data_IF_591764714764
#
_entry.id   IF_591764714764
#
_cell.length_a   1.000
_cell.length_b   1.000
_cell.length_c   1.000
_cell.angle_alpha   90.00
_cell.angle_beta   90.00
_cell.angle_gamma   90.00
#
_symmetry.space_group_name_H-M   'P 1'
#
loop_
_entity.id
_entity.type
_entity.pdbx_description
1 polymer ?
#
# COMPACT_ATOMS: atom_id res chain seq x y z
N UNK A 1 0.76 -21.94 -16.44
CA UNK A 1 -0.62 -21.11 -16.46
C UNK A 1 -0.41 -20.92 -14.93
N UNK A 2 -1.21 -20.01 -14.21
CA UNK A 2 -1.25 -19.29 -12.99
C UNK A 2 -2.09 -19.90 -12.31
N UNK A 3 -1.78 -20.29 -10.90
CA UNK A 3 -2.71 -21.05 -10.22
C UNK A 3 -3.84 -20.50 -10.08
N UNK A 4 -5.17 -21.35 -10.12
CA UNK A 4 -6.71 -21.49 -10.00
C UNK A 4 -7.05 -21.76 -9.04
N UNK A 5 -6.36 -23.05 -7.95
CA UNK A 5 -7.10 -23.42 -6.51
C UNK A 5 -5.68 -23.33 -5.87
N UNK A 6 -5.68 -23.70 -4.71
CA UNK A 6 -4.49 -23.51 -4.07
C UNK A 6 -4.09 -24.77 -4.18
N UNK A 7 -4.61 -26.14 -4.44
CA UNK A 7 -3.93 -27.36 -4.32
C UNK A 7 -3.53 -27.74 -5.66
N UNK A 8 -3.42 -27.20 -6.81
CA UNK A 8 -3.01 -27.09 -7.96
C UNK A 8 -1.10 -28.10 -7.95
N UNK A 9 -1.48 -29.12 -8.79
CA UNK A 9 -0.05 -29.84 -8.53
C UNK A 9 0.77 -28.99 -9.23
N UNK A 10 1.93 -28.80 -8.09
CA UNK A 10 3.62 -28.48 -8.74
C UNK A 10 4.28 -29.48 -8.78
N UNK A 11 5.41 -28.93 -9.93
CA UNK A 11 6.30 -29.64 -9.85
C UNK A 11 7.47 -28.91 -8.91
N UNK A 12 8.96 -28.97 -8.21
CA UNK A 12 9.86 -28.99 -8.01
C UNK A 12 10.35 -26.80 -8.50
N UNK A 13 10.65 -27.30 -9.41
CA UNK A 13 10.61 -26.29 -10.58
C UNK A 13 9.97 -25.33 -11.20
N UNK A 14 8.60 -25.26 -10.52
CA UNK A 14 7.80 -24.00 -11.16
C UNK A 14 8.33 -23.06 -10.41
N UNK A 15 8.07 -21.82 -11.29
CA UNK A 15 8.40 -20.60 -11.47
C UNK A 15 7.19 -19.70 -10.80
N UNK A 16 7.50 -18.96 -9.69
CA UNK A 16 6.62 -18.30 -8.84
C UNK A 16 7.09 -17.33 -8.82
N UNK A 17 5.27 -16.64 -9.25
CA UNK A 17 5.53 -15.01 -9.40
C UNK A 17 4.52 -14.10 -9.08
N UNK A 18 4.22 -13.31 -8.76
CA UNK A 18 3.15 -12.22 -8.02
C UNK A 18 2.48 -11.88 -9.76
N UNK A 19 1.32 -12.25 -10.19
CA UNK A 19 0.31 -11.95 -10.98
C UNK A 19 0.00 -10.30 -11.35
N UNK A 20 -0.11 -9.64 -10.17
CA UNK A 20 0.18 -8.17 -10.28
C UNK A 20 0.97 -7.73 -9.19
N UNK A 21 1.36 -6.29 -9.41
CA UNK A 21 2.12 -5.83 -7.83
C UNK A 21 1.51 -5.19 -7.21
N UNK A 22 0.95 -5.21 -5.66
CA UNK A 22 0.23 -3.92 -5.18
C UNK A 22 0.43 -2.94 -5.30
N UNK A 23 -0.71 -1.98 -5.02
CA UNK A 23 -0.96 -1.07 -5.73
C UNK A 23 0.22 0.41 -4.70
N UNK A 24 0.13 -0.20 -3.41
CA UNK A 24 0.43 0.18 -1.95
C UNK A 24 1.55 -0.41 -1.18
N UNK A 25 2.79 0.09 -0.46
CA UNK A 25 3.85 -0.89 0.04
C UNK A 25 2.62 -1.85 0.97
N UNK A 26 1.44 -1.66 1.51
CA UNK A 26 0.97 -2.13 2.39
C UNK A 26 -0.79 -2.48 1.89
N UNK A 27 -1.34 -3.03 2.47
CA UNK A 27 -2.93 -3.11 2.32
C UNK A 27 -3.74 -1.83 3.20
N UNK A 28 -2.83 -1.19 4.07
CA UNK A 28 -3.23 -0.14 4.72
C UNK A 28 -3.58 1.16 3.44
N UNK A 29 -3.08 0.80 2.73
CA UNK A 29 -3.31 2.29 1.43
C UNK A 29 -4.49 2.19 1.02
N UNK A 30 -5.16 1.17 0.78
CA UNK A 30 -6.54 0.74 -0.11
C UNK A 30 -7.32 1.50 0.41
N UNK A 31 -7.47 1.56 2.30
CA UNK A 31 -7.91 2.08 3.22
C UNK A 31 -8.23 3.91 2.90
N UNK A 32 -7.20 3.98 3.33
CA UNK A 32 -6.97 5.56 2.88
C UNK A 32 -7.27 6.14 1.59
N UNK A 33 -6.68 5.36 0.82
CA UNK A 33 -7.48 5.80 -0.73
C UNK A 33 -9.28 5.79 -0.52
N UNK A 34 -9.79 4.46 -0.34
CA UNK A 34 -10.60 4.88 -0.41
C UNK A 34 -11.33 5.98 1.08
N UNK A 35 -10.85 6.14 2.15
CA UNK A 35 -11.20 7.53 2.25
C UNK A 35 -11.42 8.73 1.74
N UNK A 36 -10.15 9.20 1.22
CA UNK A 36 -9.73 10.37 0.46
C UNK A 36 -10.74 10.12 -0.73
N UNK A 37 -11.50 9.29 -1.57
CA UNK A 37 -12.61 9.24 -2.31
C UNK A 37 -13.69 9.52 -1.54
N UNK A 38 -13.96 8.69 -0.70
CA UNK A 38 -14.94 8.78 -0.07
C UNK A 38 -15.34 10.17 0.70
N UNK A 39 -14.51 10.71 1.74
CA UNK A 39 -14.95 11.98 1.80
C UNK A 39 -14.65 13.37 1.47
N UNK A 40 -14.20 12.74 -0.26
CA UNK A 40 -13.90 13.73 -1.07
C UNK A 40 -12.58 14.81 -0.80
N UNK A 41 -11.44 14.67 -0.58
CA UNK A 41 -10.78 15.20 0.70
C UNK A 41 -9.18 15.00 -0.64
N UNK A 42 -9.49 16.09 -1.30
CA UNK A 42 -8.04 16.65 -1.92
C UNK A 42 -6.86 16.67 -1.13
N UNK A 43 -5.67 16.28 -1.43
CA UNK A 43 -4.44 16.21 -0.60
C UNK A 43 -3.41 16.95 -1.41
N UNK A 44 -3.91 16.80 -2.83
CA UNK A 44 -2.81 17.52 -3.92
C UNK A 44 -1.95 18.71 -3.47
N UNK A 45 -0.42 18.70 -3.52
CA UNK A 45 0.16 19.89 -3.01
C UNK A 45 0.23 20.16 -1.60
N UNK A 46 -0.61 19.27 -1.08
CA UNK A 46 -0.48 19.87 0.68
C UNK A 46 0.72 19.19 1.69
N UNK A 47 0.93 19.79 2.49
CA UNK A 47 1.75 18.87 3.65
C UNK A 47 0.76 18.21 4.81
N UNK A 48 0.93 17.04 4.83
CA UNK A 48 0.27 15.91 5.35
C UNK A 48 0.97 15.30 6.74
N UNK A 49 0.37 14.95 7.56
CA UNK A 49 1.13 13.87 8.82
C UNK A 49 0.03 12.17 8.68
N UNK A 50 1.26 11.75 8.98
CA UNK A 50 0.99 10.03 9.30
C UNK A 50 1.54 9.71 10.24
N UNK A 51 0.23 9.26 11.63
CA UNK A 51 0.82 9.05 12.83
C UNK A 51 0.77 7.69 12.37
N UNK A 52 1.64 6.71 13.21
CA UNK A 52 1.71 5.38 13.19
C UNK A 52 1.98 4.62 11.66
N UNK A 53 2.49 4.95 10.57
CA UNK A 53 3.12 5.11 9.71
C UNK A 53 3.73 3.19 9.10
N UNK A 54 4.36 3.03 10.62
CA UNK A 54 4.15 1.53 10.04
C UNK A 54 5.01 1.20 8.93
N UNK A 55 4.33 0.31 8.42
CA UNK A 55 5.31 -0.19 7.06
C UNK A 55 4.89 1.10 6.22
N UNK A 56 4.29 1.81 5.83
CA UNK A 56 4.20 2.88 4.81
C UNK A 56 3.29 3.35 4.15
N UNK A 57 2.22 2.39 4.13
CA UNK A 57 0.79 1.88 2.83
C UNK A 57 0.12 3.63 3.08
N UNK A 58 -0.02 4.50 4.28
CA UNK A 58 -1.11 5.43 3.42
C UNK A 58 -0.03 6.50 3.69
N UNK A 59 1.56 7.09 3.99
CA UNK A 59 2.22 7.62 3.63
C UNK A 59 2.50 7.65 1.95
N UNK A 60 2.33 6.02 1.19
CA UNK A 60 2.89 5.57 -0.37
C UNK A 60 1.44 6.32 -0.53
N UNK A 61 0.25 6.28 -0.03
CA UNK A 61 -0.73 6.45 -0.64
C UNK A 61 -1.05 7.91 -0.74
N UNK A 62 -0.91 8.52 0.10
CA UNK A 62 -0.61 10.15 0.07
C UNK A 62 0.10 10.77 -1.11
N UNK A 63 1.11 9.94 -0.88
CA UNK A 63 2.16 10.90 -2.32
C UNK A 63 1.93 10.06 -3.49
N UNK A 64 0.78 9.26 -3.64
CA UNK A 64 0.72 8.70 -4.95
C UNK A 64 -0.52 9.35 -5.17
N UNK A 65 -1.21 9.89 -3.89
CA UNK A 65 -2.70 11.14 -4.13
C UNK A 65 -2.18 12.31 -4.77
N UNK A 66 -1.22 12.90 -4.54
CA UNK A 66 -0.25 14.52 -4.48
C UNK A 66 -0.14 15.10 -3.71
N UNK A 67 0.46 14.48 -2.26
CA UNK A 67 1.01 15.24 -1.44
C UNK A 67 2.14 15.94 -1.93
N UNK A 68 2.11 17.24 -1.50
CA UNK A 68 3.51 17.69 -1.64
C UNK A 68 4.97 17.22 -0.67
N UNK A 69 4.35 16.98 0.55
CA UNK A 69 5.21 16.63 1.47
C UNK A 69 4.07 15.49 2.39
N UNK A 70 4.87 14.46 2.88
CA UNK A 70 3.96 13.41 4.39
C UNK A 70 5.22 13.53 5.24
N UNK A 71 4.94 13.92 6.37
CA UNK A 71 5.57 13.30 7.66
C UNK A 71 4.96 12.57 8.50
N UNK A 72 6.43 11.41 8.42
CA UNK A 72 5.46 9.89 8.65
C UNK A 72 6.24 10.15 10.04
N UNK A 73 5.22 9.79 11.09
CA UNK A 73 5.70 9.25 12.34
C UNK A 73 5.77 8.22 12.89
N UNK A 74 6.70 7.43 13.29
CA UNK A 74 6.23 6.19 13.98
C UNK A 74 7.01 6.22 15.61
N UNK A 75 6.46 5.22 16.41
CA UNK A 75 7.06 4.87 17.53
C UNK A 75 7.87 3.41 17.07
N UNK A 76 7.78 2.85 16.44
CA UNK A 76 8.11 1.47 16.09
C UNK A 76 9.51 1.32 15.54
N UNK A 77 10.88 0.60 15.61
CA UNK A 77 11.75 0.31 15.44
C UNK A 77 11.85 -0.73 14.66
N UNK A 78 12.25 -0.79 13.70
CA UNK A 78 12.34 -2.12 12.51
C UNK A 78 12.54 -3.41 13.53
N UNK A 79 11.07 -4.04 12.49
CA UNK A 79 10.12 -5.25 12.89
C UNK A 79 9.80 -6.15 11.56
#
# INVERSE_FOLDING_TARGET
HPARKASDKITPQVHIELIAPEKFVSRGGLKLEHALQHFALDVTGKMVGDLGASTGGFTDCLLQAGAAKVYAVDVGQGQ
#
